data_IF_486836711070
#
_entry.id   IF_486836711070
#
_cell.length_a   1.000
_cell.length_b   1.000
_cell.length_c   1.000
_cell.angle_alpha   90.00
_cell.angle_beta   90.00
_cell.angle_gamma   90.00
#
_symmetry.space_group_name_H-M   'P 1'
#
loop_
_entity.id
_entity.type
_entity.pdbx_description
1 polymer ?
#
# COMPACT_ATOMS: atom_id res chain seq x y z
N UNK A 1 -16.46 9.14 -36.19
CA UNK A 1 -17.58 8.73 -35.47
C UNK A 1 -17.39 9.19 -34.24
N UNK A 2 -16.08 9.45 -33.01
CA UNK A 2 -16.17 9.66 -31.35
C UNK A 2 -16.89 10.62 -31.63
N UNK A 3 -17.43 11.63 -32.07
CA UNK A 3 -17.99 12.84 -32.06
C UNK A 3 -19.30 13.02 -31.56
N UNK A 4 -19.94 11.63 -31.76
CA UNK A 4 -21.51 11.44 -31.69
C UNK A 4 -21.74 11.25 -30.53
N UNK A 5 -20.90 10.61 -29.94
CA UNK A 5 -21.79 10.56 -28.01
C UNK A 5 -21.53 11.66 -27.40
N UNK A 6 -20.73 12.11 -27.81
CA UNK A 6 -20.48 13.73 -26.58
C UNK A 6 -21.31 14.22 -26.79
N UNK A 7 -21.40 14.43 -27.94
CA UNK A 7 -23.17 15.14 -28.59
C UNK A 7 -24.13 14.80 -28.06
N UNK A 8 -24.42 13.38 -27.97
CA UNK A 8 -25.33 12.78 -27.30
C UNK A 8 -25.37 12.75 -25.36
N UNK A 9 -24.32 13.00 -24.73
CA UNK A 9 -24.26 13.29 -23.80
C UNK A 9 -24.01 14.58 -23.05
N UNK A 10 -23.66 15.45 -24.03
CA UNK A 10 -23.75 17.30 -23.42
C UNK A 10 -25.32 17.42 -22.48
N UNK A 11 -26.35 17.26 -23.00
CA UNK A 11 -27.61 17.68 -22.67
C UNK A 11 -27.80 17.11 -21.11
N UNK A 12 -26.68 16.39 -20.45
CA UNK A 12 -26.89 15.65 -19.20
C UNK A 12 -25.81 15.97 -17.98
N UNK A 13 -25.17 16.66 -18.91
CA UNK A 13 -23.68 17.28 -17.96
C UNK A 13 -24.15 17.99 -16.66
N UNK A 14 -25.39 18.93 -17.09
CA UNK A 14 -25.64 19.29 -15.97
C UNK A 14 -25.93 18.34 -14.76
N UNK A 15 -26.75 17.24 -14.94
CA UNK A 15 -26.76 16.58 -13.94
C UNK A 15 -26.00 15.53 -13.52
N UNK A 16 -25.00 15.57 -14.24
CA UNK A 16 -23.68 15.16 -13.88
C UNK A 16 -23.06 15.96 -12.94
N UNK A 17 -22.61 17.06 -13.25
CA UNK A 17 -21.87 17.95 -12.01
C UNK A 17 -22.78 17.86 -11.29
N UNK A 18 -23.97 17.84 -10.93
CA UNK A 18 -24.72 18.32 -9.61
C UNK A 18 -24.66 16.77 -8.82
N UNK A 19 -24.59 16.08 -9.57
CA UNK A 19 -23.70 14.50 -8.51
C UNK A 19 -22.69 14.43 -8.06
N UNK A 20 -21.65 14.83 -8.89
CA UNK A 20 -20.49 15.07 -8.74
C UNK A 20 -19.95 16.17 -7.60
N UNK A 21 -20.95 17.19 -7.44
CA UNK A 21 -20.71 17.93 -6.34
C UNK A 21 -21.64 17.83 -4.73
N UNK A 22 -22.59 16.56 -5.42
CA UNK A 22 -23.08 16.23 -3.90
C UNK A 22 -21.95 14.96 -3.62
N UNK A 23 -21.74 14.41 -4.59
CA UNK A 23 -20.87 13.41 -3.72
C UNK A 23 -19.52 13.98 -2.96
N UNK A 24 -18.92 15.42 -3.06
CA UNK A 24 -17.70 16.20 -2.47
C UNK A 24 -18.71 16.62 -1.52
N UNK A 25 -19.62 16.87 -0.91
CA UNK A 25 -20.42 17.87 -0.19
C UNK A 25 -20.30 16.40 1.03
N UNK A 26 -20.95 17.31 2.41
CA UNK A 26 -20.71 16.67 3.65
C UNK A 26 -22.84 16.22 3.46
N UNK A 27 -23.10 15.28 3.53
CA UNK A 27 -24.15 15.02 3.67
C UNK A 27 -25.25 15.16 4.87
N UNK A 28 -26.08 15.68 5.13
CA UNK A 28 -27.28 15.73 5.74
C UNK A 28 -28.39 15.00 6.32
N UNK A 29 -28.40 14.62 7.26
CA UNK A 29 -27.52 13.89 8.59
C UNK A 29 -26.68 13.71 8.49
N UNK A 30 -25.84 14.03 9.61
CA UNK A 30 -24.12 13.75 9.59
C UNK A 30 -24.08 12.32 10.53
N UNK A 31 -24.68 11.24 10.21
CA UNK A 31 -24.95 9.95 11.10
C UNK A 31 -24.16 8.90 10.07
N UNK A 32 -23.19 8.17 11.68
CA UNK A 32 -22.25 6.50 10.60
C UNK A 32 -23.36 5.81 9.88
N UNK A 33 -22.79 5.40 9.25
CA UNK A 33 -23.60 4.66 7.98
C UNK A 33 -24.07 3.15 8.51
N UNK A 34 -23.21 3.12 9.65
CA UNK A 34 -23.50 1.65 10.16
C UNK A 34 -24.28 1.69 11.88
N UNK A 35 -24.05 2.93 12.55
CA UNK A 35 -24.47 2.96 14.12
C UNK A 35 -25.37 3.99 14.26
N UNK A 36 -25.50 4.59 13.03
CA UNK A 36 -26.23 5.72 13.28
C UNK A 36 -25.80 7.26 14.41
N UNK A 37 -24.79 7.00 15.30
CA UNK A 37 -24.10 8.05 16.03
C UNK A 37 -23.69 9.16 15.05
N UNK A 38 -22.81 9.95 15.20
CA UNK A 38 -22.39 11.30 14.74
C UNK A 38 -20.96 10.53 14.60
N UNK A 39 -20.36 11.13 13.17
CA UNK A 39 -19.50 10.42 12.09
C UNK A 39 -18.34 12.13 11.50
N UNK A 40 -16.88 11.51 11.71
CA UNK A 40 -16.36 12.42 10.89
C UNK A 40 -15.57 12.14 10.33
N UNK A 41 -15.44 10.62 9.92
CA UNK A 41 -14.55 10.14 8.73
C UNK A 41 -15.54 10.02 7.27
N UNK A 42 -15.08 10.30 6.03
CA UNK A 42 -15.46 9.63 4.87
C UNK A 42 -14.47 8.64 4.53
N UNK A 43 -14.65 7.50 3.78
CA UNK A 43 -14.17 7.07 2.81
C UNK A 43 -14.39 7.07 1.32
N UNK A 44 -12.93 7.13 0.73
CA UNK A 44 -12.85 7.17 -0.91
C UNK A 44 -12.86 5.99 -1.43
N UNK A 45 -12.37 5.23 -1.15
CA UNK A 45 -12.36 4.22 -1.57
C UNK A 45 -13.43 3.17 -1.64
N UNK A 46 -14.38 3.24 -0.60
CA UNK A 46 -15.34 2.39 -0.16
C UNK A 46 -16.61 2.52 -0.98
N UNK A 47 -17.29 1.92 -2.12
CA UNK A 47 -18.60 1.95 -2.79
C UNK A 47 -19.75 3.11 -2.38
N UNK A 48 -20.33 3.93 -2.53
CA UNK A 48 -21.21 4.99 -2.36
C UNK A 48 -20.45 5.70 -0.91
N UNK A 49 -18.66 5.99 -0.85
CA UNK A 49 -18.30 6.97 0.58
C UNK A 49 -19.09 7.14 1.21
N UNK A 50 -19.04 5.62 2.13
CA UNK A 50 -19.91 5.40 3.62
C UNK A 50 -19.44 6.73 4.72
N UNK A 51 -20.30 7.11 5.53
CA UNK A 51 -19.52 7.95 6.71
C UNK A 51 -19.18 7.32 7.59
N UNK A 52 -18.36 7.39 8.52
CA UNK A 52 -18.30 6.15 9.93
C UNK A 52 -17.57 7.48 11.25
N UNK A 53 -18.50 6.83 12.40
CA UNK A 53 -17.67 7.29 13.92
C UNK A 53 -16.15 6.75 13.33
N UNK A 54 -15.67 6.48 14.28
CA UNK A 54 -14.05 6.09 14.57
C UNK A 54 -14.34 4.68 14.63
N UNK A 55 -14.79 4.04 15.61
CA UNK A 55 -15.35 3.04 16.04
C UNK A 55 -16.12 2.22 14.51
N UNK A 56 -16.69 2.10 13.64
CA UNK A 56 -17.11 2.23 12.88
C UNK A 56 -15.90 1.79 11.52
N UNK A 57 -15.30 3.05 11.47
CA UNK A 57 -14.19 3.54 10.97
C UNK A 57 -12.85 2.08 10.82
N UNK A 58 -12.18 1.81 12.08
CA UNK A 58 -11.58 1.06 12.44
C UNK A 58 -12.06 -0.26 12.29
N UNK A 59 -13.26 -0.55 12.12
CA UNK A 59 -14.23 -2.53 11.90
C UNK A 59 -14.15 -2.61 10.67
N UNK A 60 -14.55 -1.38 9.60
CA UNK A 60 -14.70 -1.35 8.83
C UNK A 60 -13.27 -1.78 7.53
N UNK A 61 -12.29 -0.75 8.26
CA UNK A 61 -11.20 -0.91 7.01
C UNK A 61 -10.13 -2.32 8.42
N UNK A 62 -10.44 -2.62 8.95
CA UNK A 62 -9.52 -4.10 9.37
C UNK A 62 -8.90 -4.82 8.85
N UNK A 63 -9.84 -4.90 7.47
CA UNK A 63 -9.18 -5.97 6.49
C UNK A 63 -8.62 -5.23 5.28
N UNK A 64 -9.18 -4.00 5.14
CA UNK A 64 -8.32 -3.42 4.24
C UNK A 64 -8.26 -1.55 4.82
N UNK A 65 -6.54 -1.89 5.52
CA UNK A 65 -5.93 -1.04 6.22
C UNK A 65 -5.21 0.17 4.71
N UNK A 66 -5.74 -0.07 3.68
CA UNK A 66 -5.21 1.25 3.58
C UNK A 66 -5.78 1.70 2.00
N UNK A 67 -7.16 1.79 2.21
CA UNK A 67 -8.43 2.99 2.20
C UNK A 67 -8.25 4.21 2.43
N UNK A 68 -8.52 5.19 1.70
CA UNK A 68 -8.35 6.24 1.78
C UNK A 68 -9.05 7.34 2.84
N UNK A 69 -9.22 8.49 3.34
CA UNK A 69 -10.10 8.29 4.13
C UNK A 69 -10.15 10.14 4.28
N UNK A 70 -10.92 11.04 4.46
CA UNK A 70 -11.07 12.34 5.03
C UNK A 70 -11.72 12.38 6.10
N UNK A 71 -11.44 13.45 6.85
CA UNK A 71 -12.33 14.07 8.11
C UNK A 71 -12.69 15.38 7.63
N UNK A 72 -14.01 15.61 8.68
CA UNK A 72 -14.37 16.50 8.28
C UNK A 72 -14.48 17.46 9.18
N UNK A 73 -14.18 18.81 8.85
CA UNK A 73 -13.59 20.10 10.05
C UNK A 73 -14.26 20.64 10.63
N UNK A 74 -15.41 20.81 9.61
CA UNK A 74 -16.35 21.59 10.44
C UNK A 74 -17.08 22.20 8.96
N UNK A 75 -16.23 23.04 8.32
CA UNK A 75 -16.79 23.40 6.67
C UNK A 75 -16.21 22.78 5.90
N UNK A 76 -15.11 22.07 5.60
CA UNK A 76 -14.77 21.31 4.53
C UNK A 76 -14.39 19.34 4.60
N UNK A 77 -13.58 19.05 3.89
CA UNK A 77 -13.27 17.40 4.08
C UNK A 77 -11.37 17.94 3.87
N UNK A 78 -10.95 17.31 4.45
CA UNK A 78 -9.72 17.58 4.64
C UNK A 78 -9.02 15.65 4.68
N UNK A 79 -7.83 16.12 4.13
CA UNK A 79 -7.04 14.79 3.53
C UNK A 79 -6.87 13.77 5.49
N UNK A 80 -7.28 12.39 5.26
CA UNK A 80 -6.89 11.79 7.04
C UNK A 80 -6.11 10.53 6.46
N UNK A 81 -5.61 10.14 7.37
CA UNK A 81 -4.96 8.78 7.37
C UNK A 81 -5.53 7.33 8.43
N UNK A 82 -6.10 6.56 7.99
CA UNK A 82 -6.74 5.72 8.38
C UNK A 82 -5.77 5.36 10.16
N UNK A 83 -4.41 5.28 9.95
CA UNK A 83 -3.83 5.05 10.93
C UNK A 83 -3.86 6.09 12.32
N UNK A 84 -4.67 7.66 12.07
CA UNK A 84 -4.85 8.27 12.91
C UNK A 84 -6.71 8.15 13.27
N UNK A 85 -7.28 6.96 12.90
CA UNK A 85 -7.91 6.70 14.03
C UNK A 85 -7.67 5.45 14.76
N UNK A 86 -6.15 5.12 14.67
CA UNK A 86 -5.89 4.33 16.13
C UNK A 86 -6.12 2.91 15.10
N UNK A 87 -6.51 2.38 14.06
CA UNK A 87 -6.17 1.12 13.14
C UNK A 87 -5.27 0.33 13.51
N UNK A 88 -4.55 -0.41 13.67
CA UNK A 88 -3.06 -1.56 14.11
C UNK A 88 -3.49 -2.55 13.20
N UNK A 89 -2.43 -3.02 12.48
CA UNK A 89 -1.88 -4.32 11.84
C UNK A 89 -1.17 -5.50 12.77
N UNK A 90 -2.27 -6.07 13.15
CA UNK A 90 -1.77 -7.83 14.12
C UNK A 90 -1.82 -8.57 12.85
N UNK A 91 0.11 -8.87 13.13
CA UNK A 91 0.84 -9.87 12.51
C UNK A 91 0.75 -11.36 13.21
N UNK A 92 0.41 -12.73 12.42
CA UNK A 92 0.88 -13.49 13.36
C UNK A 92 -0.56 -14.81 13.26
N UNK A 93 -1.23 -14.17 13.98
CA UNK A 93 -2.55 -14.76 14.62
C UNK A 93 -4.23 -14.15 13.56
N UNK A 94 -3.83 -14.17 11.91
CA UNK A 94 -5.20 -13.76 11.29
C UNK A 94 -5.72 -12.21 11.81
N UNK A 95 -5.17 -11.65 11.67
CA UNK A 95 -5.55 -10.44 11.95
C UNK A 95 -5.79 -9.90 13.74
N UNK A 96 -6.09 -10.91 14.31
CA UNK A 96 -5.90 -10.51 15.86
C UNK A 96 -4.52 -10.47 16.77
N UNK A 97 -5.58 -9.53 17.26
CA UNK A 97 -4.11 -9.29 18.55
C UNK A 97 -3.36 -10.61 19.28
N UNK A 98 -2.02 -10.27 19.72
CA UNK A 98 -1.40 -11.71 20.18
C UNK A 98 -1.57 -12.10 21.52
N UNK A 99 -2.31 -13.07 21.76
CA UNK A 99 -2.46 -13.85 22.95
C UNK A 99 -1.62 -13.53 23.92
N UNK A 100 0.03 -13.84 23.95
CA UNK A 100 1.22 -13.40 24.62
C UNK A 100 1.19 -11.76 24.92
N UNK A 101 0.64 -11.50 23.80
CA UNK A 101 1.35 -9.59 23.89
C UNK A 101 0.02 -8.96 25.20
N UNK A 102 -1.33 -10.06 24.64
CA UNK A 102 -2.92 -9.45 25.97
C UNK A 102 -1.69 -10.34 27.02
N UNK A 103 -1.50 -11.28 27.19
CA UNK A 103 -0.97 -11.68 28.73
C UNK A 103 -0.08 -10.74 29.43
N UNK A 104 1.06 -10.26 28.65
CA UNK A 104 2.09 -9.66 28.92
C UNK A 104 1.35 -8.33 29.13
N UNK A 105 0.79 -7.48 28.43
CA UNK A 105 -0.41 -6.05 28.91
C UNK A 105 -0.98 -6.65 30.08
N UNK A 106 -1.49 -6.85 30.36
CA UNK A 106 -2.56 -7.58 31.66
C UNK A 106 -1.52 -7.84 32.77
N UNK A 107 -0.31 -8.38 33.00
CA UNK A 107 1.09 -8.02 33.77
C UNK A 107 1.50 -6.84 33.90
N UNK A 108 2.04 -6.02 32.90
CA UNK A 108 2.49 -4.81 33.29
C UNK A 108 1.62 -3.88 33.31
N UNK A 109 0.51 -3.72 34.42
CA UNK A 109 -0.26 -2.62 34.57
C UNK A 109 0.35 -2.07 35.62
N UNK A 110 1.91 -2.01 35.81
CA UNK A 110 2.69 -1.27 36.81
C UNK A 110 3.91 -1.20 36.25
N UNK A 111 4.15 0.16 35.46
CA UNK A 111 5.69 0.50 34.67
C UNK A 111 5.75 -0.13 33.45
N UNK A 112 5.72 0.99 32.26
CA UNK A 112 6.22 1.13 31.39
C UNK A 112 7.71 0.92 30.73
N UNK A 113 7.96 0.03 30.22
CA UNK A 113 9.34 -0.31 30.16
C UNK A 113 10.51 0.47 29.07
N UNK A 114 11.67 0.97 30.11
CA UNK A 114 12.53 1.53 29.77
C UNK A 114 13.03 1.63 27.98
N UNK A 115 12.91 2.53 27.51
CA UNK A 115 13.18 3.28 26.16
C UNK A 115 13.96 2.87 25.91
N UNK A 116 14.71 2.10 24.78
CA UNK A 116 15.96 2.13 23.99
C UNK A 116 16.89 3.22 23.49
N UNK A 117 17.19 4.43 24.04
CA UNK A 117 17.47 5.36 23.30
C UNK A 117 18.46 5.81 21.75
N UNK A 118 18.64 4.58 21.21
CA UNK A 118 19.74 4.05 20.38
C UNK A 118 19.02 4.50 18.94
N UNK A 119 19.41 5.61 17.98
CA UNK A 119 19.28 5.67 16.55
C UNK A 119 17.95 5.60 15.92
N UNK A 120 17.62 6.79 16.48
CA UNK A 120 16.56 7.43 14.60
C UNK A 120 17.13 8.97 15.13
N UNK A 121 17.19 9.36 13.57
CA UNK A 121 17.49 10.71 13.02
C UNK A 121 16.54 11.46 13.76
N UNK A 122 17.23 12.44 14.28
CA UNK A 122 16.25 13.80 14.61
C UNK A 122 16.11 14.26 13.57
N UNK A 123 14.46 14.04 13.17
CA UNK A 123 13.99 14.79 11.96
C UNK A 123 13.06 16.20 13.13
N UNK A 124 13.78 17.42 12.24
CA UNK A 124 13.29 18.47 12.74
C UNK A 124 12.11 18.39 13.03
N UNK A 125 11.32 19.12 14.19
CA UNK A 125 9.98 19.32 14.39
C UNK A 125 9.54 20.03 13.28
N UNK A 126 8.70 19.55 12.18
CA UNK A 126 8.27 20.81 10.92
C UNK A 126 7.31 21.21 11.68
N UNK A 127 6.46 21.88 12.29
CA UNK A 127 4.91 22.09 12.74
C UNK A 127 3.92 22.55 11.80
N UNK A 128 4.61 22.58 10.49
CA UNK A 128 3.92 22.88 9.59
C UNK A 128 3.49 21.69 8.90
N UNK A 129 3.91 20.43 8.73
CA UNK A 129 3.67 19.40 7.89
C UNK A 129 1.95 19.39 8.32
N UNK A 130 1.34 18.35 6.93
CA UNK A 130 0.28 17.59 7.18
C UNK A 130 0.05 16.65 8.05
N UNK A 131 -0.55 16.32 9.16
CA UNK A 131 -0.76 15.12 10.15
C UNK A 131 -0.61 13.74 9.51
N UNK A 132 -1.34 13.83 8.54
CA UNK A 132 -1.89 12.58 7.76
C UNK A 132 -0.56 12.37 6.76
N UNK A 133 0.33 13.06 6.55
CA UNK A 133 1.90 12.66 6.09
C UNK A 133 3.05 12.30 6.66
N UNK A 134 2.52 12.59 8.18
CA UNK A 134 3.39 12.33 9.24
C UNK A 134 3.14 11.07 9.93
N UNK A 135 4.58 10.22 10.02
CA UNK A 135 4.71 8.89 10.50
C UNK A 135 4.26 9.18 12.30
N UNK A 136 3.39 7.94 12.83
CA UNK A 136 3.02 8.20 14.08
C UNK A 136 4.16 8.77 15.25
N UNK A 137 4.21 9.19 15.80
CA UNK A 137 5.39 9.64 16.88
C UNK A 137 5.30 8.68 18.06
N UNK A 138 6.76 7.82 18.53
CA UNK A 138 6.66 7.54 19.33
C UNK A 138 6.06 5.77 19.58
N UNK A 139 5.80 5.36 18.09
CA UNK A 139 4.86 3.87 17.88
C UNK A 139 5.49 3.33 17.36
N UNK A 140 6.09 1.77 16.91
CA UNK A 140 6.44 1.23 16.02
C UNK A 140 5.57 1.02 14.24
N UNK A 141 5.79 1.83 13.86
CA UNK A 141 5.32 1.91 12.61
C UNK A 141 5.97 1.09 11.36
N UNK A 142 4.82 0.77 10.23
CA UNK A 142 5.72 0.46 8.67
C UNK A 142 4.84 1.37 8.26
N UNK A 143 5.95 1.96 7.34
CA UNK A 143 5.39 2.82 5.86
C UNK A 143 5.26 1.51 4.58
N UNK A 144 4.00 1.69 4.51
CA UNK A 144 3.48 0.67 3.42
C UNK A 144 3.26 1.52 2.30
N UNK A 145 3.84 0.81 1.05
CA UNK A 145 3.51 1.58 -0.31
C UNK A 145 2.05 0.51 -0.59
N UNK A 146 1.15 1.07 -1.38
CA UNK A 146 -0.01 0.52 -2.45
C UNK A 146 -0.27 1.01 -3.36
N UNK A 147 -1.06 0.73 -4.41
CA UNK A 147 -1.45 0.84 -5.29
C UNK A 147 -2.49 2.61 -4.64
N UNK A 148 -3.12 2.71 -3.60
CA UNK A 148 -4.03 3.72 -3.17
C UNK A 148 -2.84 5.08 -2.53
N UNK A 149 -1.79 4.78 -2.76
CA UNK A 149 -0.61 5.92 -1.87
C UNK A 149 0.48 5.02 -0.91
N UNK A 150 1.06 6.08 -0.14
CA UNK A 150 1.79 5.92 1.10
C UNK A 150 1.19 5.78 2.13
N UNK A 151 1.27 4.64 2.92
CA UNK A 151 0.57 4.47 4.45
C UNK A 151 1.17 5.01 5.35
N UNK A 152 1.43 4.90 6.74
CA UNK A 152 1.68 5.00 7.81
C UNK A 152 0.76 3.59 8.81
N UNK A 153 1.01 2.48 9.23
CA UNK A 153 0.35 1.83 9.75
C UNK A 153 1.08 1.49 11.03
N UNK A 154 0.29 1.47 12.36
CA UNK A 154 1.10 0.55 13.00
C UNK A 154 0.74 -0.84 13.48
N UNK A 155 2.06 -1.55 13.45
CA UNK A 155 2.17 -3.04 13.65
C UNK A 155 2.69 -3.80 14.84
N UNK A 156 1.84 -4.41 14.98
CA UNK A 156 1.93 -5.37 16.35
C UNK A 156 2.34 -7.13 15.90
N UNK A 157 3.47 -6.88 16.40
CA UNK A 157 4.49 -8.35 16.32
C UNK A 157 3.67 -9.55 17.15
N UNK A 158 3.70 -11.02 16.32
CA UNK A 158 3.68 -11.57 17.33
C UNK A 158 4.72 -12.05 18.44
N UNK A 159 4.21 -12.32 19.48
CA UNK A 159 5.60 -12.79 20.55
C UNK A 159 5.53 -14.01 21.16
N UNK A 160 4.66 -15.13 20.37
CA UNK A 160 4.82 -16.19 20.89
C UNK A 160 5.88 -17.16 20.17
N UNK A 161 6.59 -18.05 21.40
CA UNK A 161 7.60 -18.96 20.95
C UNK A 161 7.56 -19.56 19.37
N UNK A 162 6.75 -19.88 18.98
CA UNK A 162 6.28 -20.33 17.71
C UNK A 162 6.21 -19.43 16.89
N UNK A 163 6.36 -17.77 16.99
CA UNK A 163 6.01 -17.06 15.82
C UNK A 163 7.36 -17.45 14.64
N UNK A 164 6.60 -16.90 13.28
CA UNK A 164 7.45 -17.03 12.48
C UNK A 164 8.21 -15.30 12.42
N UNK A 165 9.94 -15.44 11.35
CA UNK A 165 10.17 -14.30 11.68
C UNK A 165 9.61 -13.63 11.33
N UNK A 166 10.14 -12.02 11.20
CA UNK A 166 9.37 -10.72 10.96
C UNK A 166 8.74 -10.62 9.37
N UNK A 167 9.92 -11.05 8.76
CA UNK A 167 9.75 -10.55 7.36
C UNK A 167 8.49 -11.76 6.55
N UNK A 168 8.38 -13.03 6.91
CA UNK A 168 7.33 -13.80 6.70
C UNK A 168 6.10 -13.44 7.20
N UNK A 169 6.08 -13.30 8.66
CA UNK A 169 4.76 -12.53 8.92
C UNK A 169 3.99 -11.68 7.73
N UNK A 170 4.96 -10.63 7.24
CA UNK A 170 4.80 -9.77 6.34
C UNK A 170 4.24 -10.34 5.00
N UNK A 171 5.49 -11.34 3.95
CA UNK A 171 4.72 -11.57 3.12
C UNK A 171 3.38 -12.48 3.14
N UNK A 172 2.64 -13.15 4.60
CA UNK A 172 1.90 -14.04 4.42
C UNK A 172 0.71 -12.99 4.50
N UNK A 173 0.91 -11.65 5.28
CA UNK A 173 -0.11 -10.87 4.79
C UNK A 173 0.07 -10.05 3.21
N UNK A 174 0.45 -10.58 2.48
CA UNK A 174 0.93 -9.77 1.13
C UNK A 174 1.54 -8.51 1.32
N UNK A 175 2.48 -8.42 2.13
CA UNK A 175 3.26 -7.13 2.54
C UNK A 175 5.07 -8.11 1.93
N UNK A 176 5.54 -7.12 0.91
CA UNK A 176 6.87 -7.52 0.68
C UNK A 176 7.52 -6.59 1.62
N UNK A 177 8.63 -6.83 2.46
CA UNK A 177 9.63 -6.20 3.14
C UNK A 177 10.66 -5.42 2.13
N UNK A 178 11.11 -4.74 2.38
CA UNK A 178 12.00 -3.63 1.58
C UNK A 178 13.36 -4.46 2.38
N UNK A 179 13.64 -4.75 3.70
CA UNK A 179 14.40 -5.17 4.33
C UNK A 179 13.97 -6.78 5.45
N UNK A 180 15.21 -7.55 5.67
CA UNK A 180 14.85 -8.55 5.95
C UNK A 180 14.96 -8.60 8.12
N UNK A 181 15.40 -8.02 7.96
CA UNK A 181 15.99 -7.73 10.31
C UNK A 181 14.95 -6.63 10.70
N UNK A 182 15.19 -5.63 10.19
CA UNK A 182 13.88 -4.85 10.98
C UNK A 182 13.26 -4.18 9.71
N UNK A 183 12.53 -4.66 9.21
CA UNK A 183 11.47 -3.94 8.24
C UNK A 183 10.89 -2.77 8.54
N UNK A 184 11.31 -1.52 8.26
CA UNK A 184 10.95 -0.56 8.12
C UNK A 184 9.63 0.42 7.21
N UNK A 185 9.96 -0.42 5.87
CA UNK A 185 8.75 -0.60 4.18
C UNK A 185 8.35 -1.88 4.27
N UNK A 186 7.55 -1.68 3.68
CA UNK A 186 6.72 -2.92 3.14
C UNK A 186 5.86 -2.04 1.76
N UNK A 187 5.99 -3.33 0.39
CA UNK A 187 5.29 -3.06 -0.53
C UNK A 187 4.14 -3.56 -0.21
N UNK A 188 2.52 -3.74 -0.93
CA UNK A 188 1.62 -4.23 -1.12
C UNK A 188 2.03 -5.57 -2.11
N UNK A 189 1.21 -6.91 -2.53
CA UNK A 189 1.56 -7.37 -3.31
C UNK A 189 0.92 -7.02 -4.65
N UNK A 190 -0.33 -6.04 -4.83
CA UNK A 190 -0.81 -5.35 -5.81
C UNK A 190 0.19 -4.07 -6.26
N UNK A 191 0.62 -3.23 -5.58
CA UNK A 191 1.60 -2.23 -6.04
C UNK A 191 2.89 -3.01 -6.97
N UNK A 192 3.41 -4.10 -6.52
CA UNK A 192 3.94 -4.44 -7.15
C UNK A 192 3.70 -5.82 -8.38
N UNK A 193 2.42 -5.72 -8.48
CA UNK A 193 2.03 -6.30 -9.88
C UNK A 193 1.23 -5.04 -10.58
N UNK A 194 0.96 -3.81 -10.07
CA UNK A 194 0.58 -3.08 -10.86
C UNK A 194 1.59 -2.49 -11.55
N UNK A 195 2.86 -2.22 -10.69
CA UNK A 195 4.18 -1.35 -11.33
C UNK A 195 4.78 -2.47 -12.79
N UNK A 196 4.05 -3.56 -12.82
CA UNK A 196 4.81 -4.23 -13.47
C UNK A 196 3.57 -4.50 -14.77
N UNK A 197 2.42 -3.90 -14.53
CA UNK A 197 1.27 -4.12 -15.20
C UNK A 197 1.89 -2.58 -16.42
N UNK A 198 2.08 -1.49 -15.28
CA UNK A 198 2.25 0.28 -15.76
C UNK A 198 3.33 -0.36 -16.54
N UNK A 199 4.52 -0.72 -16.47
CA UNK A 199 5.99 -1.64 -17.04
C UNK A 199 5.44 -1.74 -18.04
N UNK A 200 5.19 -2.62 -18.08
CA UNK A 200 4.49 -4.15 -19.54
C UNK A 200 3.46 -3.14 -20.67
N UNK A 201 2.63 -2.63 -20.15
CA UNK A 201 1.39 -1.93 -21.05
C UNK A 201 1.82 -0.37 -21.35
N UNK A 202 2.26 0.77 -20.68
CA UNK A 202 2.42 1.92 -20.55
C UNK A 202 3.64 2.34 -20.86
N UNK A 203 4.64 1.40 -20.86
CA UNK A 203 6.11 1.77 -21.20
C UNK A 203 6.70 2.59 -19.74
N UNK A 204 5.80 2.36 -19.25
CA UNK A 204 5.71 3.44 -17.85
C UNK A 204 7.54 3.26 -17.26
N UNK A 205 8.20 4.71 -17.22
CA UNK A 205 9.52 4.22 -16.08
C UNK A 205 9.47 4.20 -14.82
N UNK A 206 10.56 3.38 -14.17
CA UNK A 206 10.38 3.67 -12.85
C UNK A 206 9.89 4.77 -12.01
N UNK A 207 10.39 6.18 -12.59
CA UNK A 207 10.41 7.12 -11.61
C UNK A 207 9.06 7.78 -12.67
N UNK A 208 8.42 7.86 -13.44
CA UNK A 208 7.46 8.06 -13.93
C UNK A 208 6.47 7.62 -12.85
N UNK A 209 6.25 5.95 -12.64
CA UNK A 209 5.25 5.21 -11.73
C UNK A 209 5.69 5.44 -10.50
N UNK A 210 6.54 6.00 -10.15
CA UNK A 210 7.22 6.57 -8.37
C UNK A 210 6.24 8.01 -8.50
N UNK A 211 6.15 9.12 -9.27
CA UNK A 211 6.02 9.88 -9.13
C UNK A 211 4.08 10.42 -9.55
N UNK A 212 3.68 9.00 -10.29
CA UNK A 212 2.10 9.10 -10.14
C UNK A 212 1.98 8.47 -8.77
N UNK A 213 2.60 7.24 -7.91
CA UNK A 213 1.88 7.16 -6.81
C UNK A 213 2.10 8.23 -5.69
N UNK A 214 3.28 9.41 -5.54
CA UNK A 214 3.62 10.21 -4.96
C UNK A 214 2.03 11.46 -5.24
N UNK A 215 1.48 11.42 -6.50
CA UNK A 215 0.41 12.46 -6.99
C UNK A 215 -0.66 11.94 -6.03
N UNK A 216 -1.04 10.31 -6.31
CA UNK A 216 -2.01 9.98 -5.50
C UNK A 216 -1.99 9.58 -4.05
N UNK A 217 -0.88 9.55 -3.46
CA UNK A 217 -1.04 9.58 -2.02
C UNK A 217 -1.36 11.48 -1.68
N UNK A 218 -0.83 12.47 -2.00
CA UNK A 218 -1.05 13.75 -1.91
C UNK A 218 -0.73 14.51 -3.42
N UNK A 219 -1.60 14.59 -3.91
CA UNK A 219 -1.67 15.90 -5.16
C UNK A 219 -1.69 17.50 -4.75
N UNK A 220 -1.36 17.78 -3.61
CA UNK A 220 -0.90 19.26 -3.24
C UNK A 220 0.40 19.56 -2.81
N UNK A 221 1.32 18.13 -1.84
CA UNK A 221 2.20 17.96 -1.31
C UNK A 221 2.73 16.89 -1.63
N UNK A 222 3.40 16.49 -2.77
CA UNK A 222 4.05 14.99 -3.65
C UNK A 222 5.35 15.00 -2.86
N UNK A 223 5.96 16.10 -2.40
CA UNK A 223 7.31 16.06 -2.49
C UNK A 223 7.37 15.92 -0.62
N UNK A 224 6.65 15.91 0.35
CA UNK A 224 6.70 15.71 1.78
C UNK A 224 6.49 14.48 1.92
N UNK A 225 6.32 13.35 0.86
CA UNK A 225 6.08 11.96 1.30
C UNK A 225 7.84 11.27 1.08
N UNK A 226 8.08 10.09 1.81
CA UNK A 226 9.22 9.76 2.02
C UNK A 226 9.60 9.01 0.61
N UNK A 227 11.26 9.52 0.48
CA UNK A 227 11.62 8.81 -0.69
C UNK A 227 12.09 7.37 -0.71
N UNK A 228 11.04 6.54 -0.73
CA UNK A 228 11.69 5.39 -1.14
C UNK A 228 11.54 4.68 -2.40
N UNK A 229 12.10 5.21 -3.82
CA UNK A 229 12.21 4.41 -4.84
C UNK A 229 12.74 3.63 -5.00
N UNK A 230 14.42 3.78 -4.62
CA UNK A 230 15.43 2.45 -4.83
C UNK A 230 14.82 1.52 -3.97
N UNK A 231 13.87 1.60 -3.03
CA UNK A 231 13.17 0.44 -2.23
C UNK A 231 12.42 -0.27 -3.03
N UNK A 232 11.47 -0.04 -3.83
CA UNK A 232 10.82 0.01 -4.92
C UNK A 232 11.05 -0.96 -5.70
N UNK A 233 12.45 -0.46 -6.49
CA UNK A 233 12.43 -0.67 -8.11
C UNK A 233 13.97 -2.04 -7.28
N UNK A 234 14.01 -2.36 -6.28
CA UNK A 234 14.63 -3.42 -5.77
C UNK A 234 13.78 -4.56 -5.39
N UNK A 235 12.88 -4.42 -4.90
CA UNK A 235 11.42 -4.98 -4.46
C UNK A 235 10.95 -6.01 -5.86
N UNK A 236 10.26 -5.01 -6.62
CA UNK A 236 9.82 -5.47 -7.91
C UNK A 236 11.11 -6.21 -8.45
N UNK A 237 12.44 -5.84 -8.79
CA UNK A 237 12.90 -6.82 -8.95
C UNK A 237 13.10 -8.27 -8.68
N UNK A 238 12.85 -8.09 -7.30
CA UNK A 238 13.08 -9.92 -6.35
C UNK A 238 11.13 -10.34 -6.98
N UNK A 239 10.51 -9.03 -6.81
CA UNK A 239 9.47 -9.46 -7.15
C UNK A 239 9.01 -10.68 -8.45
N UNK A 240 9.52 -10.08 -9.29
CA UNK A 240 9.55 -10.34 -10.79
C UNK A 240 10.22 -11.55 -10.79
N UNK A 241 11.68 -12.21 -10.15
CA UNK A 241 12.39 -12.79 -9.94
C UNK A 241 11.37 -14.13 -9.39
N UNK A 242 10.62 -14.11 -8.30
CA UNK A 242 10.02 -14.97 -7.64
C UNK A 242 8.34 -15.26 -8.54
N UNK A 243 8.24 -14.24 -9.11
CA UNK A 243 6.74 -14.93 -9.92
C UNK A 243 7.68 -15.63 -11.49
N UNK A 244 8.83 -15.25 -11.55
CA UNK A 244 9.22 -16.37 -12.60
C UNK A 244 9.35 -17.65 -12.26
N UNK A 245 9.94 -18.34 -11.19
CA UNK A 245 10.37 -19.14 -10.34
C UNK A 245 9.03 -20.16 -9.77
N UNK A 246 7.76 -19.32 -9.72
CA UNK A 246 6.16 -19.61 -9.27
C UNK A 246 6.09 -20.16 -10.67
N UNK A 247 6.18 -19.42 -11.67
CA UNK A 247 5.34 -19.79 -12.93
C UNK A 247 6.06 -21.16 -13.34
N UNK A 248 7.28 -21.20 -13.60
CA UNK A 248 7.82 -21.96 -13.84
C UNK A 248 8.83 -23.37 -12.75
N UNK A 249 7.80 -22.99 -12.54
CA UNK A 249 7.45 -24.77 -10.66
C UNK A 249 8.96 -25.18 -10.43
N UNK A 250 9.68 -24.13 -10.05
CA UNK A 250 11.09 -24.32 -9.42
C UNK A 250 10.73 -24.37 -8.03
N UNK A 251 9.80 -24.31 -7.19
CA UNK A 251 9.19 -24.55 -5.90
C UNK A 251 9.89 -25.81 -5.27
N UNK A 252 10.91 -25.95 -4.58
CA UNK A 252 11.42 -27.08 -4.18
C UNK A 252 12.40 -28.17 -4.51
N UNK A 253 12.43 -27.73 -6.16
CA UNK A 253 13.64 -28.61 -6.99
C UNK A 253 14.73 -28.16 -6.49
N UNK A 254 15.65 -29.04 -6.75
CA UNK A 254 17.02 -28.74 -6.42
C UNK A 254 17.99 -28.03 -7.66
N UNK A 255 17.20 -28.24 -9.00
CA UNK A 255 17.70 -27.56 -10.10
C UNK A 255 17.43 -26.17 -10.01
N UNK A 256 18.86 -24.99 -9.98
CA UNK A 256 18.78 -24.00 -9.78
C UNK A 256 18.25 -23.77 -11.29
N UNK A 257 18.00 -22.67 -11.72
CA UNK A 257 17.32 -21.91 -13.01
C UNK A 257 18.53 -21.82 -13.94
N UNK A 258 18.76 -22.60 -15.11
CA UNK A 258 20.16 -21.89 -15.53
C UNK A 258 19.59 -20.74 -16.51
N UNK A 259 20.55 -20.15 -16.93
CA UNK A 259 20.56 -18.81 -17.59
C UNK A 259 19.83 -19.02 -18.89
N UNK A 260 18.49 -17.98 -18.38
CA UNK A 260 17.54 -18.29 -20.07
C UNK A 260 16.67 -18.96 -19.85
N UNK A 261 16.35 -19.91 -18.76
CA UNK A 261 15.03 -21.12 -18.41
C UNK A 261 13.73 -20.11 -17.78
N UNK A 262 14.33 -19.17 -17.38
CA UNK A 262 12.92 -17.98 -17.13
C UNK A 262 12.16 -17.74 -17.98
N UNK A 263 12.84 -17.47 -18.87
CA UNK A 263 12.55 -16.43 -19.94
C UNK A 263 11.27 -17.48 -20.48
N UNK A 264 9.73 -16.89 -20.83
CA UNK A 264 8.80 -17.80 -21.78
C UNK A 264 9.24 -17.89 -23.25
N UNK A 265 9.71 -18.94 -23.55
CA UNK A 265 9.82 -19.08 -25.04
C UNK A 265 9.38 -18.26 -25.75
N UNK A 266 9.78 -17.46 -26.28
CA UNK A 266 9.31 -16.61 -27.67
C UNK A 266 9.66 -17.31 -28.84
N UNK A 267 9.03 -17.18 -29.90
CA UNK A 267 9.00 -17.75 -30.96
C UNK A 267 9.62 -16.66 -32.18
N UNK A 268 9.18 -15.37 -31.76
CA UNK A 268 9.96 -14.27 -32.33
C UNK A 268 11.23 -13.94 -31.87
N UNK A 269 11.49 -14.08 -30.93
CA UNK A 269 12.91 -13.39 -30.47
C UNK A 269 14.04 -14.70 -30.97
N UNK A 270 15.38 -14.38 -31.17
CA UNK A 270 16.26 -15.19 -31.44
C UNK A 270 16.54 -16.33 -30.90
N UNK A 271 16.44 -17.57 -31.56
CA UNK A 271 16.50 -18.47 -30.82
C UNK A 271 17.74 -19.55 -31.59
N UNK A 272 18.83 -19.44 -31.30
CA UNK A 272 19.81 -20.19 -31.99
C UNK A 272 19.80 -21.53 -32.91
N UNK A 273 19.53 -22.26 -33.49
CA UNK A 273 19.38 -23.42 -34.16
C UNK A 273 18.05 -23.66 -33.88
N UNK A 274 17.23 -22.62 -33.73
CA UNK A 274 15.28 -23.23 -34.36
C UNK A 274 15.02 -21.76 -35.00
N UNK A 275 14.92 -20.77 -35.04
CA UNK A 275 14.40 -19.38 -36.23
C UNK A 275 16.09 -18.58 -36.65
N UNK A 276 17.37 -18.70 -35.86
CA UNK A 276 18.56 -18.00 -36.67
C UNK A 276 19.49 -18.68 -36.78
N UNK A 277 20.43 -18.80 -37.86
CA UNK A 277 21.20 -20.10 -38.01
C UNK A 277 22.36 -19.83 -36.67
N UNK A 278 23.17 -20.74 -36.80
CA UNK A 278 24.23 -20.26 -35.79
C UNK A 278 25.20 -20.22 -35.66
N UNK A 279 25.89 -19.90 -37.12
CA UNK A 279 26.79 -19.40 -38.05
C UNK A 279 26.83 -17.74 -38.28
N UNK A 280 25.79 -17.23 -37.92
CA UNK A 280 25.47 -15.56 -38.14
C UNK A 280 26.27 -14.92 -36.87
N UNK A 281 27.22 -14.17 -36.90
CA UNK A 281 28.08 -13.42 -35.87
C UNK A 281 26.67 -11.78 -35.95
N UNK A 282 26.50 -11.64 -34.82
CA UNK A 282 25.16 -11.23 -34.69
C UNK A 282 26.07 -10.05 -34.46
N UNK A 283 27.37 -9.52 -34.58
CA UNK A 283 28.31 -8.53 -34.66
C UNK A 283 28.79 -7.79 -35.90
N UNK A 284 27.41 -6.85 -36.20
CA UNK A 284 27.84 -5.80 -37.32
C UNK A 284 27.07 -4.69 -37.23
#
# INVERSE_FOLDING_TARGET
>A
MQNNYICKWVPWKGEFLKILLELEASPEPRNCTWCGNDRVYRCLDCLHQPLFCIECCQKSHESLPFHRIQQWTGDFYEESALHMTGIQLHLGHGRAPCPHAIAQAQQAAGEPPPMDDQEWEDVEDIEENPKHLCPPVGSRYLTVMDVTGVHFIVVNWCGCETAETRYILLLRAKLFPSTFKKPSTAFTFAILDDFLRDNLECGTSGMNYYSKLLQITSSVFPHLIPDRYHELLWVVQKWQYLKLLKWNGFCGTTRSAEKGRLALFCAACPQPGINVDTNEDLDQ
#
